data_IF_479889531385
#
_entry.id   IF_479889531385
#
_cell.length_a   1.000
_cell.length_b   1.000
_cell.length_c   1.000
_cell.angle_alpha   90.00
_cell.angle_beta   90.00
_cell.angle_gamma   90.00
#
_symmetry.space_group_name_H-M   'P 1'
#
loop_
_entity.id
_entity.type
_entity.pdbx_description
1 polymer ?
#
# COMPACT_ATOMS: atom_id res chain seq x y z
N UNK A 1 -4.29 0.28 28.23
CA UNK A 1 -3.73 0.11 26.69
C UNK A 1 -3.23 0.97 26.14
N UNK A 2 -1.96 0.34 25.48
CA UNK A 2 -0.64 0.97 24.51
C UNK A 2 -1.12 0.91 22.99
N UNK A 3 -1.27 2.05 22.61
CA UNK A 3 -0.86 1.61 20.80
C UNK A 3 0.07 2.70 20.22
N UNK A 4 0.93 1.61 19.75
CA UNK A 4 2.03 2.44 18.79
C UNK A 4 1.79 2.08 17.24
N UNK A 5 1.55 3.61 16.68
CA UNK A 5 0.67 3.57 15.24
C UNK A 5 2.15 4.23 14.25
N UNK A 6 2.94 3.19 13.61
CA UNK A 6 3.86 3.79 12.48
C UNK A 6 2.98 3.50 11.07
N UNK A 7 3.01 4.80 10.17
CA UNK A 7 2.34 5.20 9.43
C UNK A 7 3.39 6.09 8.04
N UNK A 8 3.40 5.89 6.73
CA UNK A 8 4.07 6.31 5.68
C UNK A 8 3.47 7.14 5.15
N UNK A 9 3.46 8.48 6.11
CA UNK A 9 2.34 9.57 5.79
C UNK A 9 1.52 9.76 4.86
N UNK A 10 0.99 10.06 3.75
CA UNK A 10 -0.03 10.04 2.85
C UNK A 10 -0.06 8.68 2.14
N UNK A 11 0.94 7.80 1.84
CA UNK A 11 0.97 6.92 0.94
C UNK A 11 -0.19 6.36 0.50
N UNK A 12 -0.67 5.92 2.17
CA UNK A 12 -2.24 5.03 1.77
C UNK A 12 -3.24 6.06 2.69
N UNK A 13 -4.15 6.05 1.78
CA UNK A 13 -5.25 6.71 2.50
C UNK A 13 -5.77 6.38 3.87
N UNK A 14 -5.72 5.27 3.88
CA UNK A 14 -6.09 4.63 5.40
C UNK A 14 -5.27 5.39 6.62
N UNK A 15 -3.55 6.09 6.22
CA UNK A 15 -3.43 6.25 7.33
C UNK A 15 -4.15 7.23 8.05
N UNK A 16 -4.92 8.35 7.00
CA UNK A 16 -5.39 9.47 7.85
C UNK A 16 -6.89 9.12 8.58
N UNK A 17 -7.49 8.05 7.86
CA UNK A 17 -8.56 7.47 8.60
C UNK A 17 -8.24 7.25 9.77
N UNK A 18 -7.30 5.94 10.02
CA UNK A 18 -6.92 5.35 11.40
C UNK A 18 -6.50 6.62 12.15
N UNK A 19 -5.75 7.91 11.78
CA UNK A 19 -5.63 9.25 12.93
C UNK A 19 -7.06 9.69 13.10
N UNK A 20 -7.50 9.86 12.39
CA UNK A 20 -8.66 10.45 12.58
C UNK A 20 -9.74 9.43 13.33
N UNK A 21 -9.81 8.18 13.72
CA UNK A 21 -10.33 7.21 14.20
C UNK A 21 -9.93 7.32 15.63
N UNK A 22 -8.30 7.28 16.05
CA UNK A 22 -8.01 7.46 17.37
C UNK A 22 -8.19 8.86 18.08
N UNK A 23 -8.50 9.96 17.74
CA UNK A 23 -9.31 10.91 18.08
C UNK A 23 -10.15 10.89 19.03
N UNK A 24 -11.15 9.75 19.05
CA UNK A 24 -12.44 9.02 19.19
C UNK A 24 -12.11 8.03 20.43
N UNK A 25 -10.67 7.94 20.76
CA UNK A 25 -10.24 6.97 22.10
C UNK A 25 -9.29 7.24 22.77
N UNK A 26 -8.52 8.61 22.07
CA UNK A 26 -7.64 8.95 22.69
C UNK A 26 -7.57 8.97 24.42
N UNK A 27 -8.76 9.57 24.85
CA UNK A 27 -9.11 9.81 26.32
C UNK A 27 -9.52 8.24 26.93
N UNK A 28 -9.63 7.23 26.09
CA UNK A 28 -9.39 5.41 26.74
C UNK A 28 -8.34 4.73 26.24
N UNK A 29 -7.23 5.18 25.28
CA UNK A 29 -5.99 4.46 25.45
C UNK A 29 -4.97 5.30 24.77
N UNK A 30 -4.19 5.06 25.39
CA UNK A 30 -2.26 5.76 25.49
C UNK A 30 -1.90 5.64 23.98
N UNK A 31 -2.28 6.07 22.96
CA UNK A 31 -2.30 6.10 21.82
C UNK A 31 -0.38 6.90 21.80
N UNK A 32 -0.16 6.58 20.46
CA UNK A 32 1.19 7.09 19.70
C UNK A 32 1.70 6.84 18.57
N UNK A 33 1.70 8.23 17.82
CA UNK A 33 1.75 7.98 16.38
C UNK A 33 3.12 8.82 15.54
N UNK A 34 3.58 7.53 15.03
CA UNK A 34 4.52 7.66 14.32
C UNK A 34 4.79 8.06 12.73
N UNK A 35 5.55 9.16 12.24
CA UNK A 35 4.92 9.24 10.53
C UNK A 35 6.63 9.08 10.17
N UNK A 36 6.59 7.99 9.65
CA UNK A 36 8.08 7.48 8.70
C UNK A 36 8.47 7.74 7.70
N UNK A 37 7.68 8.81 7.18
CA UNK A 37 8.19 9.32 6.22
C UNK A 37 9.62 9.71 5.82
N UNK A 38 10.18 10.27 6.54
CA UNK A 38 11.84 10.82 6.83
C UNK A 38 12.69 10.19 7.90
N UNK A 39 12.19 9.23 8.36
CA UNK A 39 12.52 8.30 9.37
C UNK A 39 12.63 6.93 8.65
N UNK A 40 13.82 6.33 8.35
CA UNK A 40 13.96 5.24 7.55
C UNK A 40 14.74 4.18 8.82
N UNK A 41 15.53 4.69 9.85
CA UNK A 41 16.11 3.79 10.77
C UNK A 41 14.68 3.27 11.73
N UNK A 42 13.69 4.21 11.47
CA UNK A 42 12.80 3.92 12.69
C UNK A 42 11.58 2.95 11.64
N UNK A 43 11.38 3.04 10.70
CA UNK A 43 10.63 2.06 9.97
C UNK A 43 11.52 0.99 9.79
N UNK A 44 13.11 0.91 9.84
CA UNK A 44 13.88 -0.56 10.08
C UNK A 44 13.89 -1.52 11.21
N UNK A 45 13.70 -0.39 12.02
CA UNK A 45 13.91 -0.66 13.85
C UNK A 45 12.84 -1.75 14.03
N UNK A 46 11.61 -1.18 13.41
CA UNK A 46 10.25 -1.69 13.86
C UNK A 46 9.50 -2.81 12.51
N UNK A 47 10.60 -3.06 11.28
CA UNK A 47 10.23 -3.83 10.61
C UNK A 47 8.78 -3.62 9.63
N UNK A 48 8.67 -2.08 9.25
CA UNK A 48 7.54 -1.73 8.55
C UNK A 48 8.35 -2.34 7.07
N UNK A 49 6.96 -3.19 6.77
CA UNK A 49 6.86 -3.28 5.19
C UNK A 49 5.29 -3.04 4.73
N UNK A 50 4.74 -2.45 5.40
CA UNK A 50 3.31 -2.09 4.55
C UNK A 50 3.31 -0.56 5.05
N UNK A 51 1.82 0.04 4.19
CA UNK A 51 1.83 1.39 4.39
C UNK A 51 1.51 1.93 5.73
N UNK A 52 1.24 0.87 6.98
CA UNK A 52 0.93 1.68 8.50
C UNK A 52 1.31 0.12 8.90
N UNK A 53 1.70 0.43 10.70
CA UNK A 53 2.05 -1.00 11.55
C UNK A 53 1.06 -0.38 12.49
N UNK A 54 0.52 -1.36 13.05
CA UNK A 54 -0.14 -0.76 14.78
C UNK A 54 0.74 -2.11 15.77
N UNK A 55 1.19 -1.52 16.46
CA UNK A 55 1.57 -2.39 17.89
C UNK A 55 1.11 -2.16 18.56
N UNK A 56 0.64 -2.89 19.84
CA UNK A 56 0.08 -3.00 20.68
C UNK A 56 0.98 -3.54 22.05
N UNK A 57 0.45 -2.56 22.91
CA UNK A 57 1.20 -3.16 24.40
C UNK A 57 2.41 -3.15 23.87
N UNK A 58 3.48 -2.73 23.42
CA UNK A 58 5.06 -3.13 22.60
C UNK A 58 4.97 -5.00 22.00
N UNK A 59 3.79 -5.68 22.21
CA UNK A 59 3.97 -7.28 21.66
C UNK A 59 3.61 -7.23 20.53
N UNK A 60 2.18 -7.15 20.10
CA UNK A 60 1.13 -7.15 19.11
C UNK A 60 0.85 -6.58 17.97
N UNK A 61 1.04 -7.53 17.20
CA UNK A 61 1.33 -6.03 15.89
C UNK A 61 0.22 -6.58 14.72
N UNK A 62 -0.35 -5.27 14.39
CA UNK A 62 -1.10 -5.63 13.17
C UNK A 62 -1.15 -5.01 12.35
N UNK A 63 -1.53 -5.29 10.80
CA UNK A 63 -1.40 -4.83 9.70
C UNK A 63 -2.56 -4.59 9.03
N UNK A 64 -3.61 -5.13 9.05
CA UNK A 64 -4.77 -4.67 8.81
C UNK A 64 -5.38 -3.08 9.48
N UNK A 65 -6.26 -2.58 8.26
CA UNK A 65 -6.86 -1.29 8.86
C UNK A 65 -7.27 -1.33 10.30
N UNK A 66 -6.83 -0.45 11.33
CA UNK A 66 -7.88 -0.33 12.33
C UNK A 66 -9.54 0.34 12.42
N UNK A 67 -9.96 -0.56 12.47
CA UNK A 67 -11.76 -0.29 12.81
C UNK A 67 -12.31 -0.13 14.29
N UNK A 68 -13.32 0.84 14.66
CA UNK A 68 -13.89 1.28 15.74
C UNK A 68 -14.16 0.11 16.54
N UNK A 69 -14.27 -1.21 15.68
CA UNK A 69 -15.27 -2.52 16.28
C UNK A 69 -14.04 -3.37 16.67
N UNK A 70 -12.80 -2.88 16.07
CA UNK A 70 -11.41 -3.54 16.92
C UNK A 70 -10.98 -2.96 17.97
N UNK A 71 -11.01 -1.64 18.41
CA UNK A 71 -10.35 -1.26 19.37
C UNK A 71 -11.75 -0.87 20.46
N UNK A 72 -12.84 -1.51 20.23
CA UNK A 72 -13.79 -1.39 21.17
C UNK A 72 -14.44 -3.38 21.97
N UNK A 73 -13.44 -3.65 21.08
CA UNK A 73 -13.11 -5.47 21.42
C UNK A 73 -11.93 -5.67 22.40
N UNK A 74 -10.82 -4.54 22.03
CA UNK A 74 -9.15 -4.21 22.61
C UNK A 74 -9.57 -3.92 23.95
N UNK A 75 -10.59 -3.15 24.07
CA UNK A 75 -11.10 -2.13 25.66
C UNK A 75 -11.63 -3.34 26.21
N UNK A 76 -12.59 -4.34 25.10
CA UNK A 76 -13.21 -5.43 26.64
C UNK A 76 -11.98 -6.30 26.67
N UNK A 77 -11.22 -6.27 26.35
CA UNK A 77 -9.78 -7.01 27.00
C UNK A 77 -10.23 -8.85 25.88
N UNK A 78 -11.09 -8.34 24.81
CA UNK A 78 -11.16 -9.47 23.92
C UNK A 78 -9.77 -9.67 23.19
N UNK A 79 -9.32 -10.98 22.92
CA UNK A 79 -8.36 -11.38 22.18
C UNK A 79 -8.58 -10.87 20.65
N UNK A 80 -8.04 -10.35 19.85
CA UNK A 80 -8.07 -10.44 18.55
C UNK A 80 -6.89 -10.96 17.65
N UNK A 81 -7.42 -11.55 16.64
CA UNK A 81 -6.37 -12.65 15.94
C UNK A 81 -6.32 -11.58 14.62
N UNK A 82 -4.99 -11.67 13.94
CA UNK A 82 -5.34 -10.70 12.54
C UNK A 82 -5.54 -11.91 11.45
N UNK A 83 -5.58 -11.95 10.51
CA UNK A 83 -6.06 -12.96 9.45
C UNK A 83 -5.19 -12.70 8.03
N UNK A 84 -4.62 -13.43 7.25
CA UNK A 84 -4.41 -13.29 5.74
C UNK A 84 -5.27 -12.14 5.35
N UNK A 85 -4.90 -10.72 4.59
CA UNK A 85 -5.78 -10.48 3.13
C UNK A 85 -5.92 -10.95 2.63
N UNK A 86 -6.99 -11.91 2.20
CA UNK A 86 -7.12 -13.19 0.56
C UNK A 86 -8.17 -12.20 -0.11
N UNK A 87 -8.37 -11.71 -1.19
CA UNK A 87 -8.61 -11.74 -1.95
C UNK A 87 -8.95 -12.54 -3.48
N UNK A 88 -9.98 -12.88 -3.89
CA UNK A 88 -9.32 -14.04 -5.05
C UNK A 88 -9.97 -12.37 -6.44
N UNK A 89 -9.02 -12.65 -7.16
CA UNK A 89 -9.53 -11.51 -8.36
C UNK A 89 -9.79 -12.69 -9.46
N UNK A 90 -10.31 -11.97 -10.37
CA UNK A 90 -10.86 -12.52 -12.08
C UNK A 90 -9.46 -12.45 -12.53
N UNK A 91 -8.91 -13.92 -13.22
CA UNK A 91 -7.46 -13.83 -14.20
C UNK A 91 -7.29 -13.14 -15.22
N UNK A 92 -9.01 -13.19 -15.42
CA UNK A 92 -9.04 -12.17 -17.17
C UNK A 92 -8.76 -10.88 -17.23
N UNK A 93 -7.81 -10.29 -17.81
CA UNK A 93 -7.70 -8.86 -18.02
C UNK A 93 -8.14 -8.29 -18.75
N UNK A 94 -9.09 -7.08 -17.69
CA UNK A 94 -9.19 -6.12 -18.13
C UNK A 94 -9.09 -5.01 -18.69
N UNK A 95 -9.69 -4.10 -19.89
CA UNK A 95 -8.68 -3.26 -20.43
C UNK A 95 -10.07 -1.93 -21.10
N UNK A 96 -10.34 -0.63 -20.38
CA UNK A 96 -10.68 0.32 -20.14
C UNK A 96 -9.63 1.22 -20.79
N UNK A 97 -10.17 2.45 -20.55
CA UNK A 97 -9.35 3.74 -20.85
C UNK A 97 -7.97 3.69 -20.23
N UNK A 98 -7.04 3.17 -20.36
CA UNK A 98 -5.50 3.51 -19.51
C UNK A 98 -5.13 4.71 -19.77
N UNK A 99 -5.26 5.94 -18.67
CA UNK A 99 -5.09 6.90 -18.43
C UNK A 99 -4.03 7.25 -17.30
N UNK A 100 -3.34 8.62 -17.59
CA UNK A 100 -1.87 8.98 -16.62
C UNK A 100 -2.93 9.69 -15.45
N UNK A 101 -1.98 9.52 -13.71
CA UNK A 101 -2.85 9.40 -13.17
C UNK A 101 -1.88 10.70 -12.31
N UNK A 102 -2.19 11.79 -12.47
CA UNK A 102 -1.89 13.20 -12.35
C UNK A 102 -2.35 13.91 -11.07
N UNK A 103 -1.80 15.15 -10.61
CA UNK A 103 -2.62 15.93 -9.57
C UNK A 103 -4.06 16.43 -9.84
N UNK A 104 -4.54 16.34 -11.43
CA UNK A 104 -5.46 17.17 -11.40
C UNK A 104 -6.53 16.43 -11.48
N UNK A 105 -6.30 15.07 -11.59
CA UNK A 105 -7.66 13.88 -11.78
C UNK A 105 -7.41 12.88 -10.38
N UNK A 106 -6.29 12.74 -9.53
CA UNK A 106 -6.24 12.09 -7.90
C UNK A 106 -7.15 11.93 -7.55
N UNK A 107 -8.36 12.89 -7.26
CA UNK A 107 -9.45 12.70 -7.16
C UNK A 107 -10.44 11.62 -7.47
N UNK A 108 -10.44 10.67 -8.40
CA UNK A 108 -11.20 9.58 -9.13
C UNK A 108 -10.34 8.38 -8.28
N UNK A 109 -9.39 8.40 -7.71
CA UNK A 109 -9.12 6.81 -6.80
C UNK A 109 -9.84 7.00 -5.13
N UNK A 110 -10.23 8.22 -5.08
CA UNK A 110 -11.31 8.53 -4.20
C UNK A 110 -12.35 6.90 -3.69
N UNK A 111 -12.09 6.60 -2.76
CA UNK A 111 -13.04 5.41 -2.27
C UNK A 111 -13.03 4.36 -3.22
N UNK A 112 -11.78 3.79 -4.01
CA UNK A 112 -11.57 3.02 -4.95
C UNK A 112 -10.50 1.70 -4.27
N UNK A 113 -9.93 1.98 -3.57
CA UNK A 113 -9.18 0.66 -2.62
C UNK A 113 -10.48 0.17 -2.07
N UNK A 114 -10.36 -1.15 -1.97
CA UNK A 114 -10.97 -2.40 -1.43
C UNK A 114 -10.49 -2.57 0.19
N UNK A 115 -9.46 -1.73 0.75
CA UNK A 115 -9.19 -1.62 2.44
C UNK A 115 -9.89 -0.60 2.88
N UNK A 116 -10.35 0.69 2.20
CA UNK A 116 -10.55 1.74 2.53
C UNK A 116 -12.82 2.19 2.40
N UNK A 117 -13.52 2.34 3.40
CA UNK A 117 -14.89 2.41 2.85
C UNK A 117 -15.41 3.97 3.69
N UNK A 118 -14.04 4.60 3.76
CA UNK A 118 -14.23 6.61 3.98
C UNK A 118 -13.93 7.06 2.10
N UNK A 119 -13.79 8.25 2.13
CA UNK A 119 -13.66 9.14 0.96
C UNK A 119 -12.35 9.32 1.47
N UNK A 120 -11.25 9.00 0.43
CA UNK A 120 -10.15 8.96 0.55
C UNK A 120 -9.22 10.71 0.73
N UNK A 121 -8.61 11.34 1.45
CA UNK A 121 -8.13 12.26 1.57
C UNK A 121 -7.35 12.95 0.51
N UNK A 122 -8.07 12.91 -0.89
CA UNK A 122 -6.78 12.79 -1.81
C UNK A 122 -5.90 13.93 -1.94
N UNK A 123 -6.22 15.14 -1.57
CA UNK A 123 -5.30 16.59 -1.34
C UNK A 123 -4.14 15.94 -0.69
N UNK A 124 -4.36 15.46 0.28
CA UNK A 124 -2.94 14.92 1.32
C UNK A 124 -2.25 13.91 -0.05
N UNK A 125 -3.18 13.32 -0.41
CA UNK A 125 -2.17 11.74 -1.53
C UNK A 125 -1.75 12.95 -2.13
N UNK A 126 -2.24 13.55 -3.01
CA UNK A 126 -1.47 14.31 -4.33
C UNK A 126 -0.10 15.17 -3.54
N UNK A 127 -0.29 15.98 -2.67
CA UNK A 127 0.73 16.27 -1.46
C UNK A 127 2.04 15.54 -1.97
N UNK A 128 1.60 14.37 -1.10
CA UNK A 128 2.57 13.47 -0.85
C UNK A 128 3.30 13.07 -2.32
N UNK A 129 2.11 12.57 -2.87
CA UNK A 129 3.18 11.88 -4.16
C UNK A 129 3.63 12.87 -5.27
N UNK A 130 3.04 14.32 -4.80
CA UNK A 130 3.57 15.18 -5.57
C UNK A 130 5.60 15.62 -5.17
N UNK A 131 5.41 15.28 -4.36
CA UNK A 131 7.05 15.32 -3.96
C UNK A 131 8.38 14.26 -4.38
N UNK A 132 7.50 13.68 -4.61
CA UNK A 132 8.33 12.24 -5.18
C UNK A 132 7.85 11.84 -6.43
N UNK A 133 7.22 12.19 -7.11
CA UNK A 133 6.88 12.16 -8.25
C UNK A 133 7.16 14.11 -9.07
N UNK A 134 7.22 13.74 -10.66
CA UNK A 134 7.35 14.68 -11.81
C UNK A 134 5.95 15.59 -11.91
N UNK A 135 5.13 14.95 -13.10
CA UNK A 135 3.45 15.19 -13.24
C UNK A 135 3.29 14.00 -13.45
N UNK A 136 3.42 12.57 -13.66
CA UNK A 136 2.91 11.47 -13.51
C UNK A 136 3.02 10.68 -12.35
N UNK A 137 2.02 10.09 -11.58
CA UNK A 137 2.01 9.59 -10.04
C UNK A 137 1.96 8.09 -10.19
N UNK A 138 0.98 7.77 -11.98
CA UNK A 138 1.13 6.18 -11.85
C UNK A 138 0.07 6.09 -13.83
N UNK A 139 -0.53 5.15 -13.60
CA UNK A 139 -1.93 4.93 -14.55
C UNK A 139 -3.09 4.25 -13.80
N UNK A 140 -4.43 5.18 -14.42
CA UNK A 140 -5.91 4.15 -13.93
C UNK A 140 -6.08 3.55 -15.28
N UNK A 141 -6.68 2.57 -14.99
CA UNK A 141 -7.75 2.05 -15.83
C UNK A 141 -9.37 2.61 -15.57
N UNK A 142 -9.55 3.24 -16.38
CA UNK A 142 -11.14 3.86 -16.41
C UNK A 142 -11.99 3.47 -17.23
N UNK A 143 -13.12 3.25 -17.14
CA UNK A 143 -14.42 3.37 -17.66
C UNK A 143 -15.75 3.81 -17.22
N UNK A 144 -16.22 4.41 -18.12
CA UNK A 144 -17.16 5.64 -18.09
C UNK A 144 -16.84 6.33 -16.37
N UNK A 145 -15.89 7.18 -16.89
CA UNK A 145 -15.45 8.09 -15.39
C UNK A 145 -14.86 7.35 -13.89
N UNK A 146 -15.21 5.75 -14.06
CA UNK A 146 -15.23 5.13 -12.93
C UNK A 146 -13.31 4.16 -13.19
N UNK A 147 -12.83 4.67 -12.13
CA UNK A 147 -12.11 3.88 -11.81
C UNK A 147 -11.96 2.86 -11.17
N UNK A 148 -11.52 1.29 -12.32
CA UNK A 148 -11.23 0.11 -12.35
C UNK A 148 -9.97 -0.55 -11.36
N UNK A 149 -9.17 0.17 -11.96
CA UNK A 149 -7.93 -0.38 -10.92
C UNK A 149 -7.02 0.53 -11.23
N UNK A 150 -5.81 0.56 -10.66
CA UNK A 150 -4.42 1.22 -10.70
C UNK A 150 -2.90 0.68 -10.51
N UNK A 151 -1.88 1.37 -10.75
CA UNK A 151 -0.75 1.78 -10.23
C UNK A 151 0.06 2.53 -10.09
N UNK A 152 0.90 2.60 -9.34
CA UNK A 152 1.77 4.01 -8.70
C UNK A 152 3.00 3.32 -8.16
N UNK A 153 3.33 4.73 -7.85
CA UNK A 153 5.14 4.65 -7.89
C UNK A 153 5.61 5.87 -7.48
N UNK A 154 7.16 5.26 -6.44
CA UNK A 154 8.08 6.45 -6.38
C UNK A 154 9.30 5.66 -6.65
N UNK A 155 10.77 6.91 -6.37
CA UNK A 155 11.84 6.16 -6.66
C UNK A 155 12.34 5.75 -5.08
N UNK A 156 12.64 4.45 -5.32
CA UNK A 156 12.97 3.35 -4.08
C UNK A 156 13.66 4.42 -3.20
N UNK A 157 14.64 5.65 -3.25
CA UNK A 157 15.30 6.04 -2.24
C UNK A 157 14.19 6.74 -1.17
N UNK A 158 13.32 7.41 -1.83
CA UNK A 158 12.14 7.62 -0.73
C UNK A 158 11.64 6.40 -0.02
N UNK A 159 11.35 5.59 -0.32
CA UNK A 159 10.76 4.56 0.28
C UNK A 159 11.33 4.39 2.06
N UNK A 160 10.75 4.03 3.10
CA UNK A 160 10.98 3.86 4.21
C UNK A 160 11.62 2.60 4.19
N UNK A 161 10.65 1.85 3.76
CA UNK A 161 11.32 0.23 3.96
C UNK A 161 12.78 -0.08 3.95
N UNK A 162 12.85 -0.95 4.45
CA UNK A 162 14.56 -1.94 4.51
C UNK A 162 14.54 -2.10 2.81
N UNK A 163 14.61 -1.95 2.07
CA UNK A 163 15.16 -2.29 0.75
C UNK A 163 15.98 -2.13 -0.14
N UNK A 164 16.36 -2.36 -1.71
CA UNK A 164 17.57 -1.56 -1.90
C UNK A 164 16.98 0.02 -2.41
N UNK A 165 18.05 0.59 -2.04
CA UNK A 165 17.80 2.06 -2.84
C UNK A 165 18.42 2.55 -3.59
N UNK A 166 18.26 3.16 -4.62
CA UNK A 166 18.81 4.02 -5.57
C UNK A 166 17.99 5.00 -6.39
N UNK A 167 19.06 6.48 -7.06
CA UNK A 167 18.16 7.07 -7.64
C UNK A 167 17.56 6.90 -9.15
N UNK A 168 18.15 5.29 -10.03
CA UNK A 168 17.97 5.02 -10.93
C UNK A 168 16.46 3.53 -10.53
N UNK A 169 16.29 3.13 -9.21
CA UNK A 169 15.25 2.16 -8.86
C UNK A 169 13.95 3.05 -8.99
N UNK A 170 12.68 2.62 -9.53
CA UNK A 170 11.85 2.74 -8.90
C UNK A 170 10.92 1.72 -8.12
N UNK A 171 9.95 2.31 -7.11
CA UNK A 171 9.29 1.24 -6.43
C UNK A 171 7.68 1.34 -6.50
N UNK A 172 6.86 0.68 -6.77
CA UNK A 172 5.51 0.60 -6.85
C UNK A 172 4.61 0.29 -5.32
N UNK A 173 3.92 1.76 -4.98
CA UNK A 173 3.41 2.06 -3.82
C UNK A 173 2.60 1.33 -4.01
N UNK A 174 1.53 1.26 -4.75
CA UNK A 174 0.47 1.02 -4.33
C UNK A 174 -0.25 0.01 -6.14
N UNK A 175 -0.69 -0.92 -6.13
CA UNK A 175 -1.57 -1.82 -6.78
C UNK A 175 -2.70 -2.21 -6.59
N UNK A 176 -3.97 -1.73 -6.87
CA UNK A 176 -5.24 -1.42 -6.51
C UNK A 176 -6.27 -2.37 -7.95
N UNK A 177 -7.83 -2.56 -6.76
CA UNK A 177 -8.96 -2.71 -7.98
C UNK A 177 -9.90 -2.20 -7.02
N UNK A 178 -10.94 -1.90 -7.59
CA UNK A 178 -12.23 -1.51 -7.40
C UNK A 178 -13.24 -2.39 -6.81
N UNK A 179 -13.18 -3.88 -7.87
CA UNK A 179 -13.75 -4.73 -7.69
C UNK A 179 -13.13 -6.16 -8.19
N UNK A 180 -13.67 -7.17 -8.09
CA UNK A 180 -12.66 -8.57 -7.83
C UNK A 180 -13.11 -9.37 -9.07
N UNK A 181 -13.56 -8.93 -10.23
CA UNK A 181 -14.09 -9.66 -11.23
C UNK A 181 -13.19 -10.07 -12.43
N UNK A 182 -12.36 -9.16 -12.76
CA UNK A 182 -11.51 -9.22 -13.38
C UNK A 182 -9.63 -8.64 -13.02
N UNK A 183 -8.90 -8.52 -13.45
CA UNK A 183 -7.44 -8.31 -13.39
C UNK A 183 -7.37 -7.03 -14.07
N UNK A 184 -8.06 -5.75 -13.26
CA UNK A 184 -8.07 -4.40 -13.88
C UNK A 184 -6.43 -3.25 -13.51
N UNK A 185 -5.65 -3.88 -12.58
CA UNK A 185 -4.30 -3.62 -12.69
C UNK A 185 -3.35 -4.04 -13.76
N UNK A 186 -3.72 -4.65 -14.38
CA UNK A 186 -2.43 -5.47 -14.86
C UNK A 186 -1.97 -4.36 -16.29
N UNK A 187 -3.41 -3.59 -16.81
CA UNK A 187 -2.87 -3.04 -18.08
C UNK A 187 -2.23 -1.40 -17.47
N UNK A 188 -2.63 -0.63 -16.43
CA UNK A 188 -1.94 0.40 -15.46
C UNK A 188 -0.33 0.14 -15.23
N UNK A 189 -0.05 -1.52 -14.81
CA UNK A 189 1.15 -1.35 -14.50
C UNK A 189 2.18 -1.77 -15.91
N UNK A 190 0.93 -2.55 -16.98
CA UNK A 190 1.86 -2.30 -18.23
C UNK A 190 2.34 -1.28 -18.41
N UNK A 191 1.45 0.08 -18.54
CA UNK A 191 1.89 1.52 -18.98
C UNK A 191 2.90 2.19 -18.79
N UNK A 192 2.73 1.86 -17.14
CA UNK A 192 3.43 2.53 -16.00
C UNK A 192 4.93 1.87 -15.92
N UNK A 193 5.51 0.43 -16.54
CA UNK A 193 6.32 -0.15 -16.86
C UNK A 193 6.71 0.70 -18.03
N UNK A 194 6.34 0.94 -19.18
CA UNK A 194 6.80 1.69 -20.35
C UNK A 194 7.18 3.11 -19.94
N UNK A 195 6.24 3.59 -18.92
CA UNK A 195 6.20 5.46 -18.82
C UNK A 195 7.95 5.27 -18.18
N UNK A 196 8.11 4.26 -16.79
CA UNK A 196 9.27 3.97 -16.02
C UNK A 196 10.59 3.52 -17.15
N UNK A 197 11.03 2.94 -18.20
CA UNK A 197 11.56 2.32 -18.71
C UNK A 197 12.33 3.77 -19.74
N UNK A 198 11.99 4.75 -19.24
CA UNK A 198 13.12 6.02 -20.06
C UNK A 198 13.63 6.83 -18.86
N UNK A 199 13.00 6.31 -17.53
CA UNK A 199 13.36 6.91 -16.55
C UNK A 199 14.32 6.40 -15.16
N UNK A 200 14.37 4.94 -15.16
CA UNK A 200 14.42 3.87 -14.06
C UNK A 200 15.13 2.43 -14.87
N UNK A 201 16.10 1.82 -14.35
CA UNK A 201 16.47 0.85 -14.74
C UNK A 201 15.81 -0.57 -14.38
N UNK A 202 15.53 -0.34 -13.32
CA UNK A 202 15.05 -1.16 -12.31
C UNK A 202 13.32 -1.20 -11.85
N UNK A 203 12.60 -1.53 -11.51
CA UNK A 203 11.01 -1.37 -10.72
C UNK A 203 11.07 -3.46 -9.35
N UNK A 204 10.86 -2.27 -8.29
CA UNK A 204 10.84 -3.02 -7.11
C UNK A 204 9.23 -2.96 -6.50
N UNK A 205 8.85 -3.96 -5.91
CA UNK A 205 7.32 -4.60 -5.33
C UNK A 205 7.69 -5.06 -4.31
N UNK A 206 6.84 -4.66 -2.91
CA UNK A 206 6.33 -5.64 -1.96
C UNK A 206 5.34 -6.31 -2.39
N UNK A 207 5.47 -7.59 -2.19
CA UNK A 207 4.47 -8.59 -2.41
C UNK A 207 4.02 -9.72 -1.33
N UNK A 208 3.18 -10.54 -1.24
CA UNK A 208 3.08 -11.63 -0.18
C UNK A 208 2.47 -12.84 -0.77
N UNK A 209 3.44 -14.15 -0.29
CA UNK A 209 3.15 -15.53 -0.88
C UNK A 209 1.90 -16.13 -0.15
N UNK A 210 0.96 -15.25 0.73
CA UNK A 210 0.58 -15.60 1.80
C UNK A 210 -1.24 -15.15 1.28
N UNK A 211 -1.28 -13.57 1.18
CA UNK A 211 -2.61 -12.77 0.96
C UNK A 211 -1.72 -12.04 -0.10
N UNK A 212 -2.85 -11.06 -0.07
CA UNK A 212 -2.79 -10.09 -1.53
C UNK A 212 -2.62 -8.86 -0.82
N UNK A 213 -2.21 -8.71 0.24
CA UNK A 213 -1.26 -7.01 0.49
C UNK A 213 -0.47 -7.22 1.05
N UNK A 214 0.94 -6.25 0.70
CA UNK A 214 0.37 -5.04 0.00
C UNK A 214 0.56 -5.78 -1.37
N UNK A 215 -0.04 -4.71 -2.51
CA UNK A 215 0.47 -4.85 -4.12
C UNK A 215 -0.44 -6.46 -4.85
N UNK A 216 -0.52 -6.96 -3.68
CA UNK A 216 -0.97 -8.60 -4.62
C UNK A 216 -0.20 -9.43 -4.47
N UNK A 217 -0.69 -10.82 -4.95
CA UNK A 217 -0.45 -12.34 -4.57
C UNK A 217 1.19 -12.21 -5.46
N UNK A 218 2.21 -13.00 -4.61
CA UNK A 218 3.53 -13.08 -5.34
C UNK A 218 3.35 -13.80 -6.76
N UNK A 219 2.57 -14.97 -6.89
CA UNK A 219 2.66 -15.50 -8.49
C UNK A 219 2.04 -14.87 -9.16
N UNK A 220 1.21 -13.72 -9.01
CA UNK A 220 0.90 -12.45 -9.97
C UNK A 220 2.16 -11.66 -10.44
N UNK A 221 2.74 -11.10 -9.35
CA UNK A 221 4.08 -11.07 -9.81
C UNK A 221 5.14 -11.77 -10.75
N UNK A 222 5.14 -12.90 -10.08
CA UNK A 222 5.96 -14.04 -11.24
C UNK A 222 5.51 -13.70 -12.64
N UNK A 223 3.97 -14.26 -12.89
CA UNK A 223 3.93 -14.26 -14.00
C UNK A 223 3.49 -13.50 -15.04
N UNK A 224 4.15 -12.24 -13.97
CA UNK A 224 3.69 -10.59 -15.06
C UNK A 224 5.68 -10.34 -15.15
N UNK A 225 6.47 -10.95 -15.61
CA UNK A 225 7.73 -11.30 -15.28
C UNK A 225 8.42 -10.51 -14.70
N UNK A 226 7.70 -10.27 -13.39
CA UNK A 226 9.43 -10.17 -12.10
C UNK A 226 9.74 -10.60 -11.46
N UNK A 227 10.70 -10.96 -11.07
CA UNK A 227 12.09 -12.36 -10.35
C UNK A 227 11.56 -11.70 -8.86
N UNK A 228 11.84 -12.99 -8.50
CA UNK A 228 11.73 -12.90 -6.59
C UNK A 228 12.92 -12.94 -6.35
N UNK A 229 13.03 -11.67 -4.89
CA UNK A 229 14.24 -11.24 -4.71
C UNK A 229 14.67 -12.07 -3.37
N UNK A 230 13.42 -12.41 -2.63
CA UNK A 230 13.31 -13.55 -1.72
C UNK A 230 12.40 -13.46 -0.39
N UNK A 231 12.76 -13.59 0.47
CA UNK A 231 12.20 -13.09 1.48
C UNK A 231 12.30 -11.99 2.52
N UNK A 232 11.82 -10.71 2.76
CA UNK A 232 12.08 -9.72 3.24
C UNK A 232 11.28 -9.35 5.09
N UNK A 233 10.51 -10.45 5.18
CA UNK A 233 9.69 -10.59 6.44
C UNK A 233 8.65 -11.81 6.64
N UNK A 234 8.59 -12.09 7.42
CA UNK A 234 7.40 -13.50 7.59
C UNK A 234 6.72 -13.21 9.12
N UNK A 235 5.46 -13.63 8.99
CA UNK A 235 4.92 -13.34 10.54
C UNK A 235 3.83 -14.71 10.24
N UNK A 236 4.35 -15.63 10.88
CA UNK A 236 3.58 -17.08 11.30
C UNK A 236 2.03 -16.89 11.15
N UNK A 237 1.02 -17.35 10.33
CA UNK A 237 -0.14 -17.36 10.10
C UNK A 237 -0.95 -16.37 9.57
N UNK A 238 0.05 -14.77 8.92
CA UNK A 238 -0.31 -13.84 8.70
C UNK A 238 0.21 -13.23 7.12
N UNK A 239 1.76 -13.37 6.91
CA UNK A 239 1.94 -12.88 5.85
C UNK A 239 3.04 -13.53 5.46
N UNK A 240 3.76 -13.77 4.55
CA UNK A 240 5.44 -14.08 4.07
C UNK A 240 5.50 -13.01 2.86
N UNK A 241 6.17 -11.81 3.31
CA UNK A 241 6.65 -10.72 2.26
C UNK A 241 7.54 -11.38 1.67
N UNK A 242 7.50 -10.96 0.21
CA UNK A 242 9.08 -11.31 -0.77
C UNK A 242 8.94 -9.72 -0.98
N UNK A 243 10.62 -9.03 -1.44
CA UNK A 243 10.78 -8.39 -2.64
C UNK A 243 10.83 -8.71 -3.97
N UNK A 244 9.88 -8.30 -5.15
CA UNK A 244 10.04 -8.86 -6.07
C UNK A 244 10.77 -7.60 -7.26
N UNK A 245 11.46 -7.70 -7.89
CA UNK A 245 11.50 -6.93 -9.35
C UNK A 245 11.79 -7.46 -10.55
N UNK A 246 12.03 -5.65 -11.67
CA UNK A 246 11.94 -6.33 -12.51
C UNK A 246 12.80 -5.00 -13.63
N UNK A 247 13.84 -5.23 -14.63
CA UNK A 247 14.66 -4.60 -15.32
C UNK A 247 13.39 -4.26 -15.99
N UNK A 248 13.99 -2.94 -16.65
CA UNK A 248 12.81 -2.20 -17.78
C UNK A 248 13.73 -1.34 -18.82
#
# INVERSE_FOLDING_TARGET
MKIDFYYWAAQCPINYETLSLFDKYKDKIDIHTYNVEKDFDLAKSVKMFFPFLTVLNDEERFRAPLKSSLLDKLLNNEKCIEKPYIIDFGKEKYKGDIIPLTKDNIYMVSKKCTLSDSVCSCDKKALFLSKYCDEIFGYLNVENDNVLGGAEYISSKYVPYNIPKNDDYAFLTCLYHSSTDYDYKYYPLLELEKYLKNKYSKIYAITDAVGTFPNGNLQWFLEHGYVDEGVISEEKGYCKLHLVSKNI
#
